data_IF_763769981059
#
_entry.id   IF_763769981059
#
_cell.length_a   1.000
_cell.length_b   1.000
_cell.length_c   1.000
_cell.angle_alpha   90.00
_cell.angle_beta   90.00
_cell.angle_gamma   90.00
#
_symmetry.space_group_name_H-M   'P 1'
#
loop_
_entity.id
_entity.type
_entity.pdbx_description
1 polymer ?
#
# COMPACT_ATOMS: atom_id res chain seq x y z
N UNK A 1 -15.75 -36.00 8.51
CA UNK A 1 -14.85 -35.54 9.02
C UNK A 1 -15.11 -35.12 10.38
N UNK A 2 -13.60 -35.02 11.09
CA UNK A 2 -13.48 -34.80 12.36
C UNK A 2 -13.48 -33.54 12.96
N UNK A 3 -13.66 -32.41 11.97
CA UNK A 3 -13.38 -30.87 11.89
C UNK A 3 -14.73 -30.79 10.52
N UNK A 4 -15.80 -30.17 10.90
CA UNK A 4 -16.63 -29.79 10.11
C UNK A 4 -16.86 -28.39 10.01
N UNK A 5 -18.25 -27.97 9.48
CA UNK A 5 -18.06 -26.38 9.08
C UNK A 5 -18.13 -25.80 10.98
N UNK A 6 -18.51 -25.83 11.64
CA UNK A 6 -18.69 -25.22 13.10
C UNK A 6 -17.01 -24.95 13.44
N UNK A 7 -16.05 -26.05 13.15
CA UNK A 7 -14.84 -25.60 13.95
C UNK A 7 -14.37 -24.48 12.84
N UNK A 8 -14.71 -24.04 11.48
CA UNK A 8 -14.32 -23.32 10.37
C UNK A 8 -14.85 -21.73 10.90
N UNK A 9 -16.18 -22.06 11.42
CA UNK A 9 -16.86 -20.77 11.96
C UNK A 9 -16.05 -20.12 13.04
N UNK A 10 -15.77 -20.98 14.46
CA UNK A 10 -14.88 -21.09 15.33
C UNK A 10 -13.59 -20.56 15.04
N UNK A 11 -12.71 -20.54 14.21
CA UNK A 11 -11.74 -19.93 13.76
C UNK A 11 -11.62 -18.95 12.66
N UNK A 12 -12.87 -18.60 12.23
CA UNK A 12 -13.21 -17.13 11.32
C UNK A 12 -13.23 -16.30 12.61
N UNK A 13 -14.44 -17.12 13.35
CA UNK A 13 -14.55 -15.99 14.99
C UNK A 13 -13.49 -15.34 15.62
N UNK A 14 -12.33 -16.49 15.85
CA UNK A 14 -10.99 -16.29 16.78
C UNK A 14 -10.42 -15.59 15.80
N UNK A 15 -9.97 -15.27 14.94
CA UNK A 15 -9.25 -14.48 14.07
C UNK A 15 -9.97 -12.64 13.72
N UNK A 16 -11.33 -12.67 14.41
CA UNK A 16 -11.39 -11.51 14.96
C UNK A 16 -11.22 -10.66 16.07
N UNK A 17 -10.93 -11.94 16.93
CA UNK A 17 -9.98 -11.54 18.08
C UNK A 17 -8.82 -10.69 18.48
N UNK A 18 -8.51 -9.98 19.50
CA UNK A 18 -6.89 -9.88 19.50
C UNK A 18 -6.32 -11.53 19.71
N UNK A 19 -4.87 -11.29 19.45
CA UNK A 19 -4.19 -12.52 19.37
C UNK A 19 -3.59 -12.66 21.19
N UNK A 20 -3.12 -13.64 21.69
CA UNK A 20 -2.74 -13.63 23.02
C UNK A 20 -1.62 -12.92 23.30
N UNK A 21 -1.76 -12.02 24.74
CA UNK A 21 -0.31 -11.34 25.07
C UNK A 21 0.72 -11.48 25.05
N UNK A 22 1.52 -10.36 24.22
CA UNK A 22 3.17 -10.95 23.91
C UNK A 22 2.89 -11.26 22.05
N UNK A 23 2.22 -11.38 21.45
CA UNK A 23 1.99 -11.80 20.23
C UNK A 23 1.31 -10.74 19.43
N UNK A 24 2.05 -10.10 17.80
CA UNK A 24 1.55 -8.83 16.65
C UNK A 24 0.29 -9.60 16.12
N UNK A 25 -0.15 -11.17 15.59
CA UNK A 25 -0.87 -11.70 15.48
C UNK A 25 -1.18 -13.18 15.43
N UNK A 26 -2.03 -13.57 14.96
CA UNK A 26 -2.42 -14.81 15.33
C UNK A 26 -1.43 -15.95 14.23
N UNK A 27 -0.96 -16.92 15.06
CA UNK A 27 -0.31 -18.15 14.16
C UNK A 27 -1.25 -19.21 13.81
N UNK A 28 -0.86 -20.29 13.51
CA UNK A 28 -1.82 -21.32 13.34
C UNK A 28 -1.76 -22.23 14.32
N UNK A 29 -0.49 -22.29 15.40
CA UNK A 29 -0.01 -22.84 16.64
C UNK A 29 -1.11 -22.18 17.80
N UNK A 30 -1.23 -21.04 17.99
CA UNK A 30 -1.74 -20.37 19.00
C UNK A 30 -3.35 -20.64 18.85
N UNK A 31 -3.82 -20.29 17.57
CA UNK A 31 -5.17 -20.76 17.21
C UNK A 31 -5.52 -22.00 17.64
N UNK A 32 -5.02 -23.54 17.38
CA UNK A 32 -4.98 -24.10 17.55
C UNK A 32 -5.27 -24.96 18.99
N UNK A 33 -4.03 -23.89 20.20
CA UNK A 33 -4.09 -24.09 21.75
C UNK A 33 -5.32 -23.80 21.51
N UNK A 34 -5.94 -22.20 21.30
CA UNK A 34 -6.75 -21.52 21.89
C UNK A 34 -8.27 -22.11 21.69
N UNK A 35 -8.63 -23.07 20.38
CA UNK A 35 -9.62 -23.81 19.91
C UNK A 35 -9.78 -24.99 20.37
N UNK A 36 -8.79 -25.89 21.18
CA UNK A 36 -8.47 -27.10 21.04
C UNK A 36 -8.53 -28.17 19.86
N UNK A 37 -8.29 -27.37 18.92
CA UNK A 37 -7.85 -28.18 17.63
C UNK A 37 -6.75 -28.97 17.30
N UNK A 38 -6.79 -29.51 15.97
CA UNK A 38 -5.03 -29.68 15.80
C UNK A 38 -4.80 -28.70 14.89
N UNK A 39 -3.61 -28.54 15.01
CA UNK A 39 -2.86 -27.45 13.69
C UNK A 39 -2.80 -27.83 12.68
N UNK A 40 -3.00 -28.99 12.23
CA UNK A 40 -2.97 -29.50 10.90
C UNK A 40 -4.86 -29.09 10.57
N UNK A 41 -5.65 -29.22 10.93
CA UNK A 41 -6.42 -28.71 11.35
C UNK A 41 -7.30 -27.35 10.89
N UNK A 42 -6.44 -26.52 11.18
CA UNK A 42 -6.51 -25.12 11.07
C UNK A 42 -5.95 -24.54 9.87
N UNK A 43 -4.58 -24.79 9.86
CA UNK A 43 -3.95 -25.16 8.17
C UNK A 43 -4.66 -25.32 7.19
N UNK A 44 -5.36 -26.73 7.66
CA UNK A 44 -6.58 -27.29 6.17
C UNK A 44 -7.39 -26.24 5.57
N UNK A 45 -8.02 -25.74 7.02
CA UNK A 45 -9.41 -24.41 6.71
C UNK A 45 -8.81 -23.46 6.56
N UNK A 46 -8.00 -22.72 6.91
CA UNK A 46 -7.12 -21.34 6.24
C UNK A 46 -6.71 -21.30 4.70
N UNK A 47 -5.92 -22.79 4.46
CA UNK A 47 -5.73 -22.88 3.36
C UNK A 47 -7.02 -22.64 1.84
N UNK A 48 -8.18 -23.45 3.10
CA UNK A 48 -9.52 -23.75 2.08
C UNK A 48 -9.90 -22.55 1.75
N UNK A 49 -9.85 -21.52 2.58
CA UNK A 49 -10.37 -20.23 2.88
C UNK A 49 -9.66 -19.35 2.21
N UNK A 50 -8.76 -19.09 1.22
CA UNK A 50 -7.29 -18.66 1.29
C UNK A 50 -6.80 -17.61 2.07
N UNK A 51 -7.09 -17.56 3.17
CA UNK A 51 -6.20 -17.08 4.32
C UNK A 51 -5.01 -17.77 4.87
N UNK A 52 -3.77 -16.25 4.84
CA UNK A 52 -2.83 -16.27 4.68
C UNK A 52 -2.42 -15.33 5.96
N UNK A 53 -2.31 -16.21 7.22
CA UNK A 53 -1.83 -15.15 8.86
C UNK A 53 -0.75 -14.28 8.36
N UNK A 54 0.50 -14.83 7.72
CA UNK A 54 1.70 -13.71 7.45
C UNK A 54 1.30 -12.98 6.64
N UNK A 55 0.75 -12.96 5.58
CA UNK A 55 0.55 -11.96 4.85
C UNK A 55 -0.58 -11.18 4.99
N UNK A 56 -0.04 -9.52 5.59
CA UNK A 56 -1.15 -8.60 6.03
C UNK A 56 -1.45 -8.16 4.53
N UNK A 57 -2.59 -8.04 3.95
CA UNK A 57 -3.27 -7.64 2.98
C UNK A 57 -3.50 -6.42 3.07
N UNK A 58 -2.69 -5.54 2.29
CA UNK A 58 -3.03 -3.84 2.55
C UNK A 58 -4.52 -3.09 2.39
N UNK A 59 -5.58 -4.49 2.30
CA UNK A 59 -6.41 -3.76 2.18
C UNK A 59 -7.05 -3.10 3.83
N UNK A 60 -7.26 -1.94 3.84
CA UNK A 60 -8.18 -1.65 4.77
C UNK A 60 -9.52 -1.59 5.10
N UNK A 61 -10.30 -2.08 6.16
CA UNK A 61 -11.74 -1.76 5.80
C UNK A 61 -12.16 -0.67 6.48
N UNK A 62 -13.16 -0.11 5.81
CA UNK A 62 -13.44 1.16 6.16
C UNK A 62 -14.37 0.96 6.50
N UNK A 63 -14.31 1.99 8.34
CA UNK A 63 -15.73 2.30 8.92
C UNK A 63 -16.60 3.60 8.44
N UNK A 64 -16.10 4.06 7.46
CA UNK A 64 -17.11 5.06 7.00
C UNK A 64 -18.68 4.27 5.75
N UNK A 65 -19.78 4.52 6.79
CA UNK A 65 -21.04 3.81 5.81
C UNK A 65 -21.48 3.78 4.47
N UNK A 66 -20.88 5.27 3.74
CA UNK A 66 -20.88 5.53 2.76
C UNK A 66 -19.86 5.08 2.00
N UNK A 67 -19.23 4.61 2.08
CA UNK A 67 -17.29 3.81 1.71
C UNK A 67 -17.76 3.57 0.75
N UNK A 68 -18.53 2.45 0.08
CA UNK A 68 -19.34 1.86 -1.00
C UNK A 68 -19.21 2.96 -2.38
N UNK A 69 -20.35 3.63 -1.96
CA UNK A 69 -20.77 4.89 -2.99
C UNK A 69 -19.58 5.93 -3.44
N UNK A 70 -18.87 6.57 -2.10
CA UNK A 70 -17.85 7.40 -2.69
C UNK A 70 -16.93 6.57 -3.14
N UNK A 71 -16.45 5.19 -3.30
CA UNK A 71 -15.36 4.47 -3.51
C UNK A 71 -15.79 4.52 -4.99
N UNK A 72 -17.37 3.71 -5.50
CA UNK A 72 -17.96 3.92 -6.90
C UNK A 72 -17.50 5.55 -7.47
N UNK A 73 -18.08 6.34 -6.89
CA UNK A 73 -17.80 7.68 -7.64
C UNK A 73 -16.10 7.82 -7.90
N UNK A 74 -15.22 7.87 -7.18
CA UNK A 74 -13.99 7.69 -7.66
C UNK A 74 -13.45 6.98 -8.83
N UNK A 75 -13.99 5.65 -8.63
CA UNK A 75 -14.00 4.68 -10.02
C UNK A 75 -14.46 4.89 -11.10
N UNK A 76 -15.39 5.66 -10.77
CA UNK A 76 -16.02 5.57 -11.90
C UNK A 76 -15.50 7.19 -12.95
N UNK A 77 -14.58 7.90 -12.38
CA UNK A 77 -13.75 9.10 -12.57
C UNK A 77 -12.46 8.26 -13.62
N UNK A 78 -12.52 6.92 -12.88
CA UNK A 78 -11.40 6.35 -13.41
C UNK A 78 -11.53 5.18 -14.91
N UNK A 79 -12.88 5.16 -14.52
CA UNK A 79 -13.02 4.08 -15.66
C UNK A 79 -14.35 4.84 -16.65
N UNK A 80 -14.52 6.12 -16.66
CA UNK A 80 -15.50 6.98 -17.27
C UNK A 80 -15.36 8.62 -17.06
N UNK A 81 -14.13 8.82 -17.45
CA UNK A 81 -14.32 10.40 -16.96
C UNK A 81 -15.35 11.06 -17.88
N UNK A 82 -15.73 12.05 -17.50
CA UNK A 82 -16.67 12.98 -17.95
C UNK A 82 -16.16 14.17 -19.38
N UNK A 83 -17.37 13.89 -20.27
CA UNK A 83 -16.24 14.15 -21.38
C UNK A 83 -15.61 15.68 -21.68
N UNK A 84 -16.18 16.61 -20.80
CA UNK A 84 -15.46 18.19 -20.90
C UNK A 84 -15.00 18.48 -19.11
N UNK A 85 -14.51 17.27 -18.39
CA UNK A 85 -13.80 17.73 -17.53
C UNK A 85 -11.89 16.68 -17.43
N UNK A 86 -11.63 17.78 -16.86
CA UNK A 86 -9.74 17.42 -16.90
C UNK A 86 -9.95 16.24 -15.28
N UNK A 87 -9.60 14.85 -15.49
CA UNK A 87 -9.10 14.16 -13.78
C UNK A 87 -7.92 13.91 -13.72
N UNK A 88 -7.87 14.32 -12.54
CA UNK A 88 -6.27 14.51 -12.21
C UNK A 88 -6.36 13.92 -11.04
N UNK A 89 -5.60 12.91 -11.02
CA UNK A 89 -4.93 12.33 -9.46
C UNK A 89 -3.67 12.59 -9.11
N UNK A 90 -3.64 12.75 -7.82
CA UNK A 90 -2.43 13.94 -7.27
C UNK A 90 -2.22 12.82 -6.07
N UNK A 91 -0.56 12.93 -6.32
CA UNK A 91 -0.46 11.83 -5.03
C UNK A 91 1.34 12.87 -4.17
N UNK A 92 1.72 12.31 -2.72
CA UNK A 92 2.97 13.10 -3.06
C UNK A 92 4.32 11.75 -2.63
N UNK A 93 5.10 11.62 -2.88
CA UNK A 93 5.89 10.72 -2.55
C UNK A 93 7.19 11.42 -1.26
N UNK A 94 6.96 11.51 -0.14
CA UNK A 94 8.26 12.12 0.75
C UNK A 94 8.98 11.37 1.29
N UNK A 95 10.46 12.31 1.44
CA UNK A 95 11.72 11.89 2.04
C UNK A 95 11.93 11.00 0.97
N UNK A 96 12.28 10.99 -0.14
CA UNK A 96 13.16 10.08 -1.39
C UNK A 96 14.33 10.80 -1.01
N UNK A 97 15.10 10.06 -0.51
CA UNK A 97 16.65 10.11 0.29
C UNK A 97 17.37 9.62 -1.07
N UNK A 98 18.64 10.71 -0.82
CA UNK A 98 19.52 10.35 -2.07
C UNK A 98 20.78 9.72 -1.09
N UNK A 99 21.04 8.37 -1.65
CA UNK A 99 22.28 7.27 -1.14
C UNK A 99 23.10 7.32 -1.55
N UNK A 100 24.19 7.20 -1.27
CA UNK A 100 25.69 6.85 -1.82
C UNK A 100 26.02 5.79 -1.21
N UNK A 101 26.16 4.97 -1.48
CA UNK A 101 26.79 3.14 -1.41
C UNK A 101 27.76 2.69 -2.16
N UNK A 102 28.91 2.74 -1.47
CA UNK A 102 30.23 2.10 -2.09
C UNK A 102 29.78 0.07 -2.46
N UNK A 103 30.50 -0.23 -3.61
CA UNK A 103 30.20 -1.41 -4.02
C UNK A 103 31.21 -2.12 -2.99
N UNK A 104 31.08 -3.08 -2.59
CA UNK A 104 31.88 -4.42 -2.39
C UNK A 104 32.13 -5.25 -2.94
N UNK A 105 33.10 -6.29 -2.57
CA UNK A 105 33.53 -7.59 -3.24
C UNK A 105 33.29 -7.89 -2.15
N UNK A 106 32.65 -9.49 -2.35
CA UNK A 106 33.16 -10.91 -1.49
C UNK A 106 33.61 -11.93 -2.10
N UNK A 107 34.67 -12.42 -1.48
CA UNK A 107 35.03 -14.22 -1.62
C UNK A 107 34.18 -15.27 -1.57
N UNK A 108 33.54 -16.03 -2.22
CA UNK A 108 32.46 -17.13 -1.71
C UNK A 108 33.75 -17.82 -1.60
N UNK A 109 33.63 -19.28 -0.32
CA UNK A 109 34.15 -20.36 -0.30
C UNK A 109 34.85 -20.95 -1.24
N UNK A 110 33.73 -20.82 -2.66
CA UNK A 110 34.26 -21.43 -3.74
C UNK A 110 34.56 -20.51 -4.63
N UNK A 111 35.60 -19.62 -4.09
CA UNK A 111 36.58 -18.56 -4.81
C UNK A 111 35.51 -17.64 -5.76
N UNK A 112 34.37 -17.36 -6.01
CA UNK A 112 33.75 -17.06 -7.17
C UNK A 112 33.79 -15.57 -6.01
N UNK A 113 33.84 -14.78 -6.74
CA UNK A 113 34.09 -13.16 -6.42
C UNK A 113 32.11 -12.64 -6.43
N UNK A 114 32.10 -12.49 -6.12
CA UNK A 114 30.45 -11.46 -5.58
C UNK A 114 30.31 -10.00 -5.35
N UNK A 115 30.02 -9.04 -6.25
CA UNK A 115 29.44 -7.57 -6.04
C UNK A 115 28.32 -7.76 -5.57
N UNK A 116 28.63 -6.88 -4.20
CA UNK A 116 27.36 -6.36 -3.95
C UNK A 116 27.72 -4.53 -3.46
N UNK A 117 26.15 -4.51 -2.48
CA UNK A 117 26.86 -2.72 -2.22
C UNK A 117 27.17 -3.02 -0.33
N UNK A 118 27.82 -2.39 -0.35
CA UNK A 118 28.42 -2.50 1.40
C UNK A 118 27.18 -2.11 2.51
N UNK A 119 26.75 -2.28 3.26
CA UNK A 119 25.89 -2.09 4.26
C UNK A 119 25.79 -1.01 4.93
N UNK A 120 27.18 0.22 4.85
CA UNK A 120 26.86 1.52 5.12
C UNK A 120 27.06 2.28 3.77
N UNK A 121 26.25 3.23 4.26
CA UNK A 121 25.72 4.49 3.29
C UNK A 121 26.16 5.91 3.55
N UNK A 122 25.94 7.34 2.99
CA UNK A 122 26.00 8.32 3.15
C UNK A 122 24.95 8.71 2.28
N UNK A 123 24.44 9.81 3.30
CA UNK A 123 23.19 10.18 3.14
C UNK A 123 23.21 11.76 2.24
N UNK A 124 23.04 12.12 1.15
CA UNK A 124 23.23 14.00 0.34
C UNK A 124 21.61 14.58 0.65
N UNK A 125 21.07 14.07 1.53
CA UNK A 125 19.53 14.64 1.62
C UNK A 125 18.42 14.08 1.20
N UNK A 126 17.12 14.77 1.14
CA UNK A 126 15.95 14.19 0.92
C UNK A 126 15.31 15.22 -0.02
N UNK A 127 14.48 14.95 -0.60
CA UNK A 127 13.77 15.42 -1.50
C UNK A 127 12.57 14.94 -1.62
N UNK A 128 11.14 15.68 -1.57
CA UNK A 128 9.50 15.25 -1.87
C UNK A 128 9.17 15.19 -3.52
N UNK A 129 8.54 14.43 -4.08
CA UNK A 129 8.03 14.95 -5.29
C UNK A 129 6.45 14.52 -4.98
N UNK A 130 5.95 15.74 -5.66
CA UNK A 130 4.53 15.77 -5.86
C UNK A 130 4.44 15.29 -7.39
N UNK A 131 3.54 14.45 -7.59
CA UNK A 131 2.97 13.94 -8.94
C UNK A 131 1.07 14.36 -9.37
N UNK A 132 0.90 14.57 -10.34
CA UNK A 132 -0.20 14.73 -10.99
C UNK A 132 0.04 13.82 -12.06
N UNK A 133 -0.95 13.07 -12.22
CA UNK A 133 -1.83 12.13 -13.37
C UNK A 133 -2.99 12.42 -14.50
N UNK A 134 -2.93 12.53 -15.16
CA UNK A 134 -3.99 13.30 -16.17
C UNK A 134 -4.81 11.65 -16.42
N UNK A 135 -5.99 11.25 -15.74
CA UNK A 135 -6.21 10.13 -16.06
C UNK A 135 -6.53 9.73 -17.32
N UNK A 136 -7.11 10.25 -18.62
CA UNK A 136 -7.41 10.54 -20.15
C UNK A 136 -6.39 9.88 -20.83
N UNK A 137 -5.30 11.20 -20.27
CA UNK A 137 -4.01 11.10 -21.39
C UNK A 137 -3.14 10.32 -20.97
N UNK A 138 -3.02 9.98 -19.56
CA UNK A 138 -1.60 9.62 -18.98
C UNK A 138 -0.51 10.70 -18.78
N UNK A 139 -0.62 11.62 -19.21
CA UNK A 139 0.44 12.84 -18.72
C UNK A 139 0.78 12.54 -17.41
N UNK A 140 2.25 12.77 -17.33
CA UNK A 140 2.16 12.87 -15.45
C UNK A 140 3.05 14.36 -15.43
N UNK A 141 2.56 15.32 -14.71
CA UNK A 141 2.99 16.48 -14.44
C UNK A 141 4.01 16.07 -12.86
N UNK A 142 5.14 16.35 -12.68
CA UNK A 142 5.97 15.97 -11.44
C UNK A 142 6.80 17.56 -10.99
N UNK A 143 6.76 17.55 -9.42
CA UNK A 143 7.85 18.30 -9.03
C UNK A 143 8.95 18.13 -7.89
N UNK A 144 9.92 18.38 -7.56
CA UNK A 144 10.76 17.95 -6.66
C UNK A 144 10.64 19.07 -5.91
N UNK A 145 10.40 19.40 -4.17
CA UNK A 145 10.51 20.03 -3.06
C UNK A 145 11.28 19.78 -2.27
N UNK A 146 11.90 21.01 -1.62
CA UNK A 146 12.88 20.34 -0.03
C UNK A 146 11.76 20.21 0.79
N UNK A 147 10.94 21.01 0.89
CA UNK A 147 9.89 20.73 2.05
C UNK A 147 8.54 20.52 1.92
N UNK A 148 7.25 19.49 2.38
CA UNK A 148 6.46 19.62 1.72
C UNK A 148 5.35 19.97 2.81
N UNK A 149 5.28 21.62 2.48
CA UNK A 149 4.27 22.51 3.39
C UNK A 149 3.05 22.41 2.50
N UNK A 150 2.23 22.76 3.51
CA UNK A 150 1.07 23.47 2.39
C UNK A 150 0.91 24.28 1.23
N UNK A 151 1.99 24.85 1.44
CA UNK A 151 2.43 26.26 0.36
C UNK A 151 2.96 25.22 -0.72
N UNK A 152 3.89 24.63 -0.44
CA UNK A 152 4.48 23.67 -1.55
C UNK A 152 3.44 23.09 -2.44
N UNK A 153 2.42 22.62 -1.68
CA UNK A 153 1.41 21.80 -2.23
C UNK A 153 0.43 22.65 -3.74
N UNK A 154 0.03 23.85 -2.86
CA UNK A 154 -0.45 24.91 -3.52
C UNK A 154 0.07 24.89 -4.68
N UNK A 155 1.01 25.53 -4.66
CA UNK A 155 2.04 26.09 -5.75
C UNK A 155 2.31 25.09 -7.15
N UNK A 156 1.92 23.87 -6.50
CA UNK A 156 1.87 22.91 -7.63
C UNK A 156 1.06 22.33 -8.38
N UNK A 157 -0.13 22.74 -7.26
CA UNK A 157 -1.67 22.87 -7.80
C UNK A 157 -2.01 23.97 -8.94
N UNK A 158 -1.80 25.07 -8.28
CA UNK A 158 -1.81 26.07 -9.57
C UNK A 158 -0.88 25.90 -10.70
N UNK A 159 0.25 25.17 -10.48
CA UNK A 159 1.13 25.05 -11.70
C UNK A 159 0.21 23.75 -12.85
N UNK A 160 -0.29 22.99 -12.28
CA UNK A 160 -0.82 21.79 -12.61
C UNK A 160 -2.48 22.23 -13.71
N UNK A 161 -3.15 23.35 -13.03
CA UNK A 161 -4.43 24.24 -13.26
C UNK A 161 -4.11 25.05 -14.27
N UNK A 162 -3.05 25.95 -14.33
CA UNK A 162 -2.93 26.97 -14.95
C UNK A 162 -2.94 27.17 -16.21
N UNK A 163 -2.68 26.18 -17.22
CA UNK A 163 -2.85 25.96 -18.35
C UNK A 163 -4.57 25.41 -19.10
N UNK A 164 -5.41 24.88 -17.92
CA UNK A 164 -6.52 24.75 -18.57
C UNK A 164 -7.56 25.32 -18.77
N UNK A 165 -8.90 25.34 -19.84
CA UNK A 165 -9.66 26.71 -20.14
C UNK A 165 -10.73 26.07 -18.92
N UNK A 166 -11.26 28.05 -18.68
CA UNK A 166 -11.68 28.13 -17.83
C UNK A 166 -13.24 27.77 -17.63
N UNK A 167 -13.74 27.01 -19.07
CA UNK A 167 -14.93 26.10 -18.70
C UNK A 167 -14.96 24.91 -18.60
N UNK A 168 -13.64 24.38 -18.38
CA UNK A 168 -13.51 22.72 -18.62
C UNK A 168 -13.50 22.56 -16.73
N UNK A 169 -14.53 21.65 -16.27
CA UNK A 169 -14.33 21.02 -15.36
C UNK A 169 -13.59 20.28 -14.27
N UNK A 170 -12.55 20.14 -13.47
CA UNK A 170 -11.72 19.43 -13.01
C UNK A 170 -12.05 18.83 -11.60
N UNK A 171 -12.00 17.43 -11.73
CA UNK A 171 -11.73 16.53 -10.90
C UNK A 171 -10.18 15.91 -10.69
N UNK A 172 -10.01 16.38 -8.66
CA UNK A 172 -9.40 16.42 -8.49
C UNK A 172 -9.18 15.18 -7.28
N UNK A 173 -8.30 13.73 -7.38
CA UNK A 173 -8.33 12.55 -6.61
C UNK A 173 -7.17 12.71 -5.68
N UNK A 174 -7.50 12.91 -4.53
CA UNK A 174 -6.19 13.06 -3.16
C UNK A 174 -6.05 12.04 -2.65
#
# INVERSE_FOLDING_TARGET
AKYGAEVRERILAQLELPPPAGMASWDGGSLALALGVSDDAVWRILRKEGIQLQRHRSWCVSTDPEFAAKAADVIGLYLNPPENALVISVDEKPSIQALERARGYVHTSSGKIVQGMKSTYKRHGTVNLFAALEVATGLIRGKTTQTKKRADFQAFMDEVVADQPADRQIHVIL
#
